data_IF_997091692851
#
_entry.id   IF_997091692851
#
_cell.length_a   1.000
_cell.length_b   1.000
_cell.length_c   1.000
_cell.angle_alpha   90.00
_cell.angle_beta   90.00
_cell.angle_gamma   90.00
#
_symmetry.space_group_name_H-M   'P 1'
#
loop_
_entity.id
_entity.type
_entity.pdbx_description
1 polymer ?
#
# COMPACT_ATOMS: atom_id res chain seq x y z
N UNK A 1 -20.34 -24.57 -31.23
CA UNK A 1 -21.57 -23.47 -31.36
C UNK A 1 -20.90 -21.97 -31.21
N UNK A 2 -20.86 -21.52 -31.82
CA UNK A 2 -19.65 -20.06 -31.86
C UNK A 2 -20.66 -19.03 -31.04
N UNK A 3 -19.53 -18.47 -30.16
CA UNK A 3 -19.85 -17.43 -29.52
C UNK A 3 -19.59 -15.82 -29.96
N UNK A 4 -20.27 -15.71 -30.91
CA UNK A 4 -19.83 -14.17 -31.77
C UNK A 4 -21.32 -13.40 -31.95
N UNK A 5 -22.41 -13.55 -31.31
CA UNK A 5 -23.58 -12.53 -31.82
C UNK A 5 -23.75 -11.99 -30.45
N UNK A 6 -23.77 -12.02 -29.47
CA UNK A 6 -24.10 -11.66 -28.02
C UNK A 6 -23.81 -10.09 -27.69
N UNK A 7 -22.59 -9.34 -28.51
CA UNK A 7 -22.20 -8.13 -28.19
C UNK A 7 -22.72 -7.08 -29.20
N UNK A 8 -23.52 -7.00 -29.96
CA UNK A 8 -23.82 -6.28 -31.33
C UNK A 8 -25.77 -5.16 -31.07
N UNK A 9 -26.05 -5.55 -30.66
CA UNK A 9 -27.10 -4.75 -29.90
C UNK A 9 -27.24 -4.60 -27.93
N UNK A 10 -26.39 -3.32 -28.40
CA UNK A 10 -26.69 -2.17 -27.48
C UNK A 10 -26.25 -0.39 -27.93
N UNK A 11 -26.69 -0.38 -28.65
CA UNK A 11 -26.76 1.25 -28.91
C UNK A 11 -27.90 1.59 -29.76
N UNK A 12 -28.67 2.07 -29.55
CA UNK A 12 -29.43 3.37 -29.71
C UNK A 12 -30.94 3.64 -28.42
N UNK A 13 -30.72 5.15 -28.26
CA UNK A 13 -31.83 5.57 -27.30
C UNK A 13 -31.52 7.08 -27.18
N UNK A 14 -32.34 7.70 -27.68
CA UNK A 14 -31.64 9.30 -27.97
C UNK A 14 -32.66 10.03 -26.64
N UNK A 15 -31.80 10.82 -26.74
CA UNK A 15 -32.56 12.65 -26.38
C UNK A 15 -33.72 12.93 -25.48
N UNK A 16 -33.02 14.71 -24.48
CA UNK A 16 -34.42 15.58 -24.47
C UNK A 16 -34.28 15.35 -22.77
N UNK A 17 -34.62 16.27 -21.73
CA UNK A 17 -33.88 17.28 -22.33
C UNK A 17 -33.43 18.60 -21.11
N UNK A 18 -33.33 19.63 -20.99
CA UNK A 18 -33.05 20.42 -19.68
C UNK A 18 -33.58 20.71 -18.41
N UNK A 19 -33.04 20.14 -17.51
CA UNK A 19 -34.43 20.91 -16.23
C UNK A 19 -33.35 22.10 -15.02
N UNK A 20 -33.53 22.89 -15.35
CA UNK A 20 -33.14 24.66 -14.58
C UNK A 20 -33.49 24.48 -13.18
N UNK A 21 -32.57 24.84 -12.22
CA UNK A 21 -33.22 25.65 -11.21
C UNK A 21 -33.66 24.85 -9.82
N UNK A 22 -32.40 25.30 -8.65
CA UNK A 22 -32.49 25.87 -7.72
C UNK A 22 -31.59 25.13 -6.45
N UNK A 23 -30.53 25.39 -6.29
CA UNK A 23 -30.21 26.78 -5.30
C UNK A 23 -30.90 26.97 -4.09
N UNK A 24 -29.93 26.63 -2.84
CA UNK A 24 -30.18 27.02 -1.65
C UNK A 24 -29.33 26.16 -0.75
N UNK A 25 -28.02 26.25 0.59
CA UNK A 25 -27.70 27.46 0.87
C UNK A 25 -26.65 27.06 1.89
N UNK A 26 -25.74 28.23 1.84
CA UNK A 26 -24.57 27.84 2.88
C UNK A 26 -24.61 28.33 3.98
N UNK A 27 -25.01 27.74 5.37
CA UNK A 27 -25.25 28.18 6.71
C UNK A 27 -23.53 28.59 7.18
N UNK A 28 -23.26 29.34 7.14
CA UNK A 28 -22.26 30.11 7.70
C UNK A 28 -22.24 30.69 9.07
N UNK A 29 -22.49 29.23 10.05
CA UNK A 29 -22.11 29.86 11.58
C UNK A 29 -21.57 30.72 11.54
N UNK A 30 -21.93 32.47 12.10
CA UNK A 30 -21.49 33.13 12.54
C UNK A 30 -21.12 32.94 14.23
N UNK A 31 -20.43 32.87 14.72
CA UNK A 31 -20.22 32.94 16.48
C UNK A 31 -20.21 34.51 16.84
N UNK A 32 -21.71 34.59 17.65
CA UNK A 32 -21.47 35.93 18.12
C UNK A 32 -20.71 36.07 18.98
N UNK A 33 -20.11 37.44 19.15
CA UNK A 33 -19.12 37.74 19.59
C UNK A 33 -19.16 38.08 21.29
N UNK A 34 -18.63 37.16 22.15
CA UNK A 34 -18.40 38.22 23.78
C UNK A 34 -16.84 38.69 23.77
N UNK A 35 -16.40 39.48 23.36
CA UNK A 35 -15.35 40.42 24.24
C UNK A 35 -14.83 40.51 25.27
N UNK A 36 -13.68 39.62 25.87
CA UNK A 36 -13.41 39.94 26.96
C UNK A 36 -11.38 39.56 26.82
N UNK A 37 -10.67 40.80 26.80
CA UNK A 37 -9.50 40.95 26.74
C UNK A 37 -8.68 40.29 27.68
N UNK A 38 -7.47 38.88 27.18
CA UNK A 38 -6.73 38.70 27.91
C UNK A 38 -5.78 38.48 27.37
N UNK A 39 -4.43 39.73 27.92
CA UNK A 39 -3.07 39.22 27.46
C UNK A 39 -2.62 38.07 27.12
N UNK A 40 -2.59 37.04 26.62
CA UNK A 40 -2.41 35.76 26.15
C UNK A 40 -0.66 35.94 26.00
N UNK A 41 0.17 35.68 27.24
CA UNK A 41 1.25 35.76 27.16
C UNK A 41 1.78 34.82 25.82
N UNK A 42 2.77 34.89 24.62
CA UNK A 42 2.67 33.86 23.40
C UNK A 42 3.98 32.89 23.93
N UNK A 43 3.58 31.67 25.27
CA UNK A 43 4.57 30.95 25.17
C UNK A 43 4.67 30.54 23.90
N UNK A 44 5.80 30.43 22.66
CA UNK A 44 6.42 29.81 22.21
C UNK A 44 6.90 28.39 22.81
N UNK A 45 5.52 27.43 22.44
CA UNK A 45 5.76 26.22 22.42
C UNK A 45 7.47 25.73 21.88
N UNK A 46 8.32 26.13 22.23
CA UNK A 46 9.68 25.27 21.55
C UNK A 46 9.03 23.48 22.16
N UNK A 47 9.09 23.03 20.65
CA UNK A 47 8.53 21.68 20.81
C UNK A 47 9.60 21.03 21.22
N UNK A 48 9.48 20.76 22.51
CA UNK A 48 10.64 19.69 22.97
C UNK A 48 10.33 18.41 22.08
N UNK A 49 11.42 18.00 21.91
CA UNK A 49 11.85 16.87 20.97
C UNK A 49 11.70 16.00 21.92
N UNK A 50 10.48 15.31 22.34
CA UNK A 50 10.22 14.36 22.89
C UNK A 50 11.04 13.19 22.15
N UNK A 51 12.30 12.68 22.66
CA UNK A 51 12.55 11.91 22.10
C UNK A 51 11.84 10.57 22.12
N UNK A 52 11.39 10.02 21.13
CA UNK A 52 10.36 8.99 20.72
C UNK A 52 11.82 7.37 20.93
N UNK A 53 11.64 6.59 21.87
CA UNK A 53 12.05 5.40 21.89
C UNK A 53 11.38 4.69 21.16
N UNK A 54 12.09 3.80 20.58
CA UNK A 54 11.38 2.83 20.03
C UNK A 54 12.78 1.46 20.43
N UNK A 55 12.00 0.32 19.78
CA UNK A 55 12.61 -0.74 19.45
C UNK A 55 13.35 -1.70 18.53
N UNK A 56 13.94 -1.89 18.75
CA UNK A 56 14.57 -2.57 17.43
C UNK A 56 13.35 -3.61 17.28
N UNK A 57 12.98 -4.41 15.63
CA UNK A 57 12.49 -5.22 15.35
C UNK A 57 12.93 -6.62 15.39
N UNK A 58 12.04 -7.82 15.76
CA UNK A 58 13.02 -8.83 16.03
C UNK A 58 12.93 -9.50 14.43
N UNK A 59 14.13 -10.35 14.63
CA UNK A 59 14.71 -10.85 12.94
C UNK A 59 14.62 -12.56 13.27
N UNK A 60 14.19 -12.48 11.34
CA UNK A 60 13.55 -14.05 11.68
C UNK A 60 14.66 -14.50 10.56
N UNK A 61 14.78 -16.13 10.32
CA UNK A 61 15.33 -16.35 9.43
C UNK A 61 14.51 -16.26 7.41
N UNK A 62 15.30 -16.15 6.51
CA UNK A 62 14.97 -15.90 5.29
C UNK A 62 14.10 -17.03 4.87
N UNK A 63 14.27 -18.39 4.84
CA UNK A 63 13.64 -19.42 4.73
C UNK A 63 14.09 -19.84 2.99
N UNK A 64 13.24 -20.61 2.75
CA UNK A 64 13.96 -21.33 1.34
C UNK A 64 13.72 -20.56 0.00
N UNK A 65 12.90 -19.06 0.30
CA UNK A 65 12.16 -19.46 -0.90
C UNK A 65 12.78 -17.53 -1.32
N UNK A 66 13.56 -16.95 -1.28
CA UNK A 66 14.05 -15.67 -0.94
C UNK A 66 13.62 -15.16 -2.51
N UNK A 67 13.70 -13.71 -3.05
CA UNK A 67 13.74 -13.22 -4.17
C UNK A 67 15.48 -13.34 -5.21
N UNK A 68 15.57 -14.24 -5.62
CA UNK A 68 16.83 -14.59 -6.77
C UNK A 68 17.25 -12.95 -6.86
N UNK A 69 16.65 -12.70 -7.43
CA UNK A 69 17.02 -10.73 -8.33
C UNK A 69 16.33 -9.99 -7.94
N UNK A 70 16.18 -9.47 -6.05
CA UNK A 70 15.54 -8.28 -6.06
C UNK A 70 15.56 -6.96 -6.64
N UNK A 71 16.73 -6.30 -7.08
CA UNK A 71 16.84 -5.27 -8.25
C UNK A 71 16.50 -5.41 -9.47
N UNK A 72 15.72 -6.38 -9.98
CA UNK A 72 14.68 -6.30 -11.05
C UNK A 72 13.86 -5.96 -10.63
N UNK A 73 13.07 -5.90 -9.58
CA UNK A 73 11.40 -6.04 -9.37
C UNK A 73 11.13 -4.65 -8.55
N UNK A 74 11.51 -3.73 -9.13
CA UNK A 74 11.26 -2.93 -8.39
C UNK A 74 9.59 -2.07 -8.59
N UNK A 75 8.96 -2.31 -7.94
CA UNK A 75 7.49 -2.55 -8.36
C UNK A 75 7.04 -2.25 -6.91
N UNK A 76 5.27 -1.00 -6.69
CA UNK A 76 4.33 -1.00 -6.18
C UNK A 76 3.01 -2.62 -5.70
N UNK A 77 2.88 -2.57 -7.20
CA UNK A 77 1.77 -3.99 -7.19
C UNK A 77 2.94 -5.21 -7.66
N UNK A 78 2.42 -5.78 -6.99
CA UNK A 78 3.06 -7.32 -6.84
C UNK A 78 2.53 -8.63 -7.28
N UNK A 79 1.05 -8.11 -7.18
CA UNK A 79 0.07 -8.75 -7.51
C UNK A 79 0.35 -9.94 -8.50
N UNK A 80 0.52 -9.46 -9.91
CA UNK A 80 0.64 -9.99 -11.30
C UNK A 80 -0.33 -10.72 -11.66
N UNK A 81 -1.46 -10.35 -10.85
CA UNK A 81 -2.76 -10.87 -11.64
C UNK A 81 -3.39 -12.10 -10.71
N UNK A 82 -2.71 -12.67 -9.49
CA UNK A 82 -2.95 -14.15 -8.57
C UNK A 82 -4.09 -13.44 -8.04
N UNK A 83 -5.03 -14.21 -8.04
CA UNK A 83 -6.48 -14.51 -6.81
C UNK A 83 -6.31 -14.30 -5.40
N UNK A 84 -7.09 -13.45 -4.91
CA UNK A 84 -6.69 -13.67 -3.73
C UNK A 84 -7.07 -12.39 -2.85
N UNK A 85 -7.66 -12.29 -1.57
CA UNK A 85 -7.72 -11.47 -0.70
C UNK A 85 -7.20 -9.90 -0.94
N UNK A 86 -7.38 -8.89 -1.43
CA UNK A 86 -6.44 -7.52 -1.51
C UNK A 86 -5.52 -7.62 -0.38
N UNK A 87 -4.51 -7.13 -0.12
CA UNK A 87 -3.59 -6.41 0.77
C UNK A 87 -2.98 -5.90 0.23
N UNK A 88 -3.06 -4.36 0.92
CA UNK A 88 -1.71 -3.38 1.08
C UNK A 88 -1.14 -3.24 2.19
N UNK A 89 0.51 -3.73 1.52
CA UNK A 89 1.19 -3.40 3.20
C UNK A 89 1.92 -2.03 3.02
N UNK A 90 1.35 -1.55 3.77
CA UNK A 90 2.01 -0.57 4.54
C UNK A 90 3.60 -0.55 5.37
N UNK A 91 4.75 -0.09 5.19
CA UNK A 91 6.15 -0.33 5.65
C UNK A 91 6.96 0.74 6.14
N UNK A 92 7.05 0.99 7.05
CA UNK A 92 7.78 2.30 7.44
C UNK A 92 8.77 1.66 8.48
N UNK A 93 10.26 2.38 7.77
CA UNK A 93 11.19 2.04 8.40
C UNK A 93 11.98 3.21 9.47
N UNK A 94 12.13 3.08 10.43
CA UNK A 94 12.62 4.15 11.73
C UNK A 94 14.16 4.01 11.81
N UNK A 95 15.07 4.68 12.13
CA UNK A 95 16.13 4.44 12.80
C UNK A 95 16.02 4.50 14.25
N UNK A 96 16.67 3.39 15.29
CA UNK A 96 16.86 3.10 16.53
C UNK A 96 18.17 4.32 16.79
N UNK A 97 19.18 4.71 15.76
CA UNK A 97 20.44 5.01 16.37
C UNK A 97 20.01 6.62 15.99
N UNK A 98 18.93 7.16 15.39
CA UNK A 98 18.48 8.32 15.02
C UNK A 98 17.28 9.09 15.57
N UNK A 99 17.40 8.56 17.10
CA UNK A 99 15.79 8.86 17.79
C UNK A 99 14.55 8.46 17.10
N UNK A 100 14.49 7.02 16.34
CA UNK A 100 13.52 6.81 15.75
C UNK A 100 12.67 7.26 14.81
N UNK A 101 13.48 8.39 14.21
CA UNK A 101 13.60 8.93 12.81
C UNK A 101 13.63 8.28 12.02
N UNK A 102 12.41 8.60 10.64
CA UNK A 102 12.27 8.05 9.52
C UNK A 102 12.97 7.73 8.86
N UNK A 103 13.50 6.68 7.91
CA UNK A 103 14.73 6.31 7.55
C UNK A 103 14.45 6.02 6.06
N UNK A 104 14.73 7.03 5.15
CA UNK A 104 14.79 7.28 3.92
C UNK A 104 15.70 6.71 2.78
N UNK A 105 15.55 5.91 1.87
CA UNK A 105 16.58 5.21 0.89
C UNK A 105 16.65 3.93 1.49
N UNK A 106 16.45 3.95 2.35
CA UNK A 106 16.36 2.31 3.02
C UNK A 106 15.52 1.01 1.23
N UNK A 107 16.29 0.22 1.23
CA UNK A 107 15.39 -0.54 0.54
C UNK A 107 15.20 -1.90 1.36
N UNK A 108 13.45 -1.85 0.77
CA UNK A 108 12.87 -2.74 1.44
C UNK A 108 11.72 -4.08 0.41
N UNK A 109 12.48 -5.56 0.74
CA UNK A 109 12.23 -6.74 0.12
C UNK A 109 11.35 -7.34 0.42
N UNK A 110 10.19 -7.84 -0.17
CA UNK A 110 9.31 -8.70 0.51
C UNK A 110 8.57 -9.92 -0.96
N UNK A 111 8.41 -10.98 -0.41
CA UNK A 111 7.78 -12.04 -0.85
C UNK A 111 7.01 -12.74 -0.08
N UNK A 112 5.98 -13.75 -1.20
CA UNK A 112 5.61 -14.22 0.09
C UNK A 112 4.87 -15.58 -1.27
N UNK A 113 4.26 -16.64 -0.42
CA UNK A 113 3.13 -17.31 -1.32
C UNK A 113 2.14 -16.89 -1.65
N UNK A 114 1.30 -17.28 -2.61
CA UNK A 114 0.11 -17.19 -2.95
C UNK A 114 -1.21 -17.83 -2.66
N UNK A 115 -1.95 -17.81 -2.82
CA UNK A 115 -3.57 -17.98 -1.90
C UNK A 115 -3.27 -19.51 -1.91
N UNK A 116 -2.60 -20.52 -2.43
CA UNK A 116 -2.78 -21.86 -2.88
C UNK A 116 -1.46 -22.37 -2.05
N UNK A 117 -0.49 -21.15 -1.46
CA UNK A 117 0.97 -21.92 -0.72
C UNK A 117 1.99 -21.97 -1.83
N UNK A 118 1.86 -21.43 -2.82
CA UNK A 118 3.30 -21.60 -4.06
C UNK A 118 3.93 -20.37 -4.15
N UNK A 119 5.39 -20.75 -4.68
CA UNK A 119 5.78 -19.30 -4.46
C UNK A 119 6.31 -19.10 -5.92
N UNK A 120 6.49 -18.31 -6.56
CA UNK A 120 7.06 -18.14 -7.56
C UNK A 120 8.63 -18.17 -7.95
N UNK A 121 8.89 -18.26 -8.75
CA UNK A 121 10.77 -18.77 -9.01
C UNK A 121 10.90 -19.80 -8.65
N UNK A 122 10.08 -21.19 -8.15
CA UNK A 122 10.04 -22.12 -7.55
C UNK A 122 9.30 -23.14 -8.01
N UNK A 123 9.79 -24.46 -7.93
CA UNK A 123 8.81 -25.73 -8.69
C UNK A 123 9.85 -26.79 -8.79
N UNK A 124 9.08 -28.20 -9.07
CA UNK A 124 9.21 -29.00 -10.15
C UNK A 124 10.55 -30.08 -8.30
N UNK A 125 10.29 -28.88 -7.40
CA UNK A 125 10.88 -30.09 -6.21
C UNK A 125 10.04 -30.39 -4.87
N UNK A 126 10.75 -31.22 -4.06
CA UNK A 126 9.65 -31.77 -3.18
C UNK A 126 9.12 -30.94 -1.58
N UNK A 127 9.72 -29.52 -2.17
CA UNK A 127 8.72 -28.48 -1.30
C UNK A 127 7.80 -27.77 -1.86
N UNK A 128 7.85 -27.79 -3.57
CA UNK A 128 6.71 -27.53 -3.90
C UNK A 128 6.86 -27.95 -5.57
N UNK A 129 5.73 -28.69 -5.70
CA UNK A 129 5.09 -29.48 -7.04
C UNK A 129 5.27 -28.29 -8.22
N UNK A 130 4.28 -27.77 -7.82
CA UNK A 130 3.71 -26.84 -9.02
C UNK A 130 4.95 -25.85 -9.76
N UNK A 131 5.33 -26.09 -10.96
CA UNK A 131 6.63 -25.08 -11.48
C UNK A 131 6.32 -24.08 -12.01
N UNK A 132 6.87 -22.75 -10.79
CA UNK A 132 6.64 -21.39 -11.15
C UNK A 132 7.97 -20.84 -11.45
N UNK A 133 9.03 -21.81 -12.14
CA UNK A 133 10.03 -20.93 -11.87
C UNK A 133 10.89 -20.11 -13.39
N UNK A 134 9.70 -19.30 -13.81
CA UNK A 134 9.03 -18.80 -15.15
C UNK A 134 8.61 -17.29 -14.41
N UNK A 135 8.12 -17.34 -13.31
CA UNK A 135 7.22 -16.23 -13.37
C UNK A 135 7.42 -15.81 -11.43
N UNK A 136 7.35 -14.39 -11.50
CA UNK A 136 7.86 -13.95 -10.53
C UNK A 136 6.42 -13.00 -9.72
N UNK A 137 5.45 -13.75 -9.46
CA UNK A 137 4.09 -12.99 -8.82
C UNK A 137 5.13 -13.07 -7.44
N UNK A 138 4.03 -11.73 -6.64
CA UNK A 138 4.21 -11.85 -4.97
C UNK A 138 5.55 -11.39 -4.81
N UNK A 139 6.24 -10.77 -5.57
CA UNK A 139 8.04 -10.42 -4.99
C UNK A 139 7.84 -8.71 -5.51
N UNK A 140 8.90 -8.22 -4.34
CA UNK A 140 8.91 -6.75 -5.04
C UNK A 140 9.75 -6.05 -4.12
N UNK A 141 10.42 -4.95 -4.63
CA UNK A 141 11.29 -4.29 -4.03
C UNK A 141 10.83 -2.64 -3.71
N UNK A 142 11.04 -1.75 -2.86
CA UNK A 142 11.17 -0.62 -2.87
C UNK A 142 12.04 0.21 -2.46
N UNK A 143 12.23 1.58 -2.60
CA UNK A 143 12.87 2.35 -1.59
C UNK A 143 12.27 3.21 -0.76
N UNK A 144 12.15 3.36 0.67
CA UNK A 144 12.09 4.48 1.71
C UNK A 144 11.80 5.44 1.02
N UNK A 145 10.33 6.35 0.54
CA UNK A 145 10.37 7.69 0.79
C UNK A 145 11.02 8.66 1.90
N UNK A 146 10.47 10.08 2.11
CA UNK A 146 10.98 10.78 3.05
C UNK A 146 10.30 10.41 4.42
N UNK A 147 9.00 10.09 4.66
CA UNK A 147 8.75 9.13 5.61
C UNK A 147 8.93 8.02 6.10
N UNK A 148 10.40 7.32 5.61
CA UNK A 148 10.18 5.92 5.51
C UNK A 148 9.80 4.88 5.19
N UNK A 149 8.44 5.32 4.85
CA UNK A 149 7.37 4.44 4.24
C UNK A 149 8.00 3.86 2.54
N UNK A 150 7.33 2.68 2.49
CA UNK A 150 7.12 2.25 1.22
C UNK A 150 5.63 0.92 1.52
N UNK A 151 4.85 1.26 0.37
CA UNK A 151 3.86 0.58 -0.08
C UNK A 151 3.15 -0.10 -0.73
N UNK A 152 2.78 -1.57 -0.83
CA UNK A 152 2.82 -2.54 -1.50
C UNK A 152 1.23 -3.30 -1.85
N UNK A 153 0.92 -3.21 -2.73
CA UNK A 153 -0.21 -4.08 -3.54
C UNK A 153 -0.12 -5.53 -3.71
N UNK A 154 -0.75 -6.29 -3.27
CA UNK A 154 -0.22 -7.48 -2.85
C UNK A 154 -1.82 -8.30 -2.46
N UNK A 155 -1.69 -9.38 -2.48
CA UNK A 155 -2.85 -10.45 -1.56
C UNK A 155 -2.25 -11.08 -0.39
N UNK A 156 -3.49 -11.07 0.14
CA UNK A 156 -2.73 -12.29 1.31
C UNK A 156 -2.23 -13.45 0.96
N UNK A 157 -1.55 -13.82 1.81
CA UNK A 157 -1.00 -15.33 1.46
C UNK A 157 -1.44 -16.36 1.92
N UNK A 158 -1.01 -17.21 1.62
CA UNK A 158 -2.27 -19.17 1.93
C UNK A 158 -0.96 -19.49 2.65
N UNK A 159 -1.09 -20.81 2.66
CA UNK A 159 -0.21 -21.80 3.87
C UNK A 159 0.12 -22.84 3.13
N UNK A 160 1.18 -23.41 3.44
CA UNK A 160 2.61 -24.03 2.82
C UNK A 160 2.60 -25.31 3.62
#
# INVERSE_FOLDING_TARGET
MERKHFLKSLLMGAASAPALLTACSKDNVTPSGSSSGTTGTTTTTTGGSSSSNCTVAPTETEGPFPTHTPSSYVRSDITDGRTGYKLTSNITITSSSASCAALAGALVDIWHCDAEGNYSEYGGTGMQSTNYTSVHFLRGRQTTNSAGLVSFTSIFPGWY
#
